data_IF_624732681844
#
_entry.id   IF_624732681844
#
_cell.length_a   1.000
_cell.length_b   1.000
_cell.length_c   1.000
_cell.angle_alpha   90.00
_cell.angle_beta   90.00
_cell.angle_gamma   90.00
#
_symmetry.space_group_name_H-M   'P 1'
#
loop_
_entity.id
_entity.type
_entity.pdbx_description
1 polymer ?
#
# COMPACT_ATOMS: atom_id res chain seq x y z
N UNK A 1 -57.41 -12.03 17.87
CA UNK A 1 -56.51 -9.89 17.67
C UNK A 1 -54.78 -10.66 17.36
N UNK A 2 -54.93 -10.57 15.44
CA UNK A 2 -54.02 -11.56 14.87
C UNK A 2 -52.25 -10.96 15.47
N UNK A 3 -51.35 -11.82 15.56
CA UNK A 3 -49.95 -11.57 15.20
C UNK A 3 -49.72 -10.48 14.11
N UNK A 4 -49.10 -9.20 14.42
CA UNK A 4 -48.11 -8.37 13.60
C UNK A 4 -46.60 -8.96 13.87
N UNK A 5 -46.47 -10.13 13.13
CA UNK A 5 -45.02 -10.79 12.74
C UNK A 5 -44.34 -9.64 12.14
N UNK A 6 -43.03 -9.46 12.87
CA UNK A 6 -42.17 -8.61 11.72
C UNK A 6 -42.16 -8.65 10.59
N UNK A 7 -42.35 -7.80 10.04
CA UNK A 7 -42.06 -7.93 8.14
C UNK A 7 -40.91 -7.15 8.05
N UNK A 8 -39.69 -8.48 8.01
CA UNK A 8 -38.68 -8.16 7.51
C UNK A 8 -38.26 -7.68 6.10
N UNK A 9 -37.82 -6.48 6.38
CA UNK A 9 -37.61 -5.82 4.95
C UNK A 9 -36.40 -6.10 4.46
N UNK A 10 -36.65 -7.77 3.62
CA UNK A 10 -36.00 -8.71 2.71
C UNK A 10 -36.12 -7.74 1.27
N UNK A 11 -35.60 -6.44 0.98
CA UNK A 11 -36.02 -5.98 -0.22
C UNK A 11 -34.75 -5.64 -0.34
N UNK A 12 -34.44 -6.62 -1.59
CA UNK A 12 -32.76 -6.17 -2.02
C UNK A 12 -32.39 -4.30 -2.40
N UNK A 13 -31.85 -3.92 -1.85
CA UNK A 13 -31.76 -2.02 -2.35
C UNK A 13 -31.42 -2.01 -3.56
N UNK A 14 -32.77 -1.94 -4.65
CA UNK A 14 -32.99 -1.80 -5.90
C UNK A 14 -32.02 -0.63 -6.13
N UNK A 15 -31.72 -1.07 -7.52
CA UNK A 15 -30.43 -0.66 -8.13
C UNK A 15 -30.02 1.02 -7.90
N UNK A 16 -31.11 1.89 -7.85
CA UNK A 16 -31.10 3.14 -7.30
C UNK A 16 -30.90 3.37 -6.14
N UNK A 17 -31.39 3.18 -5.11
CA UNK A 17 -30.25 2.91 -3.56
C UNK A 17 -28.87 2.79 -3.71
N UNK A 18 -28.75 1.46 -4.23
CA UNK A 18 -27.23 1.26 -4.24
C UNK A 18 -26.19 2.31 -5.10
N UNK A 19 -26.97 3.49 -6.35
CA UNK A 19 -26.43 4.58 -6.82
C UNK A 19 -26.39 5.64 -5.73
N UNK A 20 -27.21 5.85 -5.10
CA UNK A 20 -27.51 6.80 -4.23
C UNK A 20 -26.38 6.91 -2.97
N UNK A 21 -26.02 5.77 -2.34
CA UNK A 21 -25.23 5.37 -1.36
C UNK A 21 -23.67 5.52 -2.03
N UNK A 22 -23.77 4.89 -3.37
CA UNK A 22 -22.65 4.83 -3.61
C UNK A 22 -22.08 6.54 -4.28
N UNK A 23 -23.04 7.62 -4.61
CA UNK A 23 -22.93 8.95 -4.79
C UNK A 23 -22.50 9.75 -3.21
N UNK A 24 -23.21 9.20 -2.10
CA UNK A 24 -22.70 9.72 -0.89
C UNK A 24 -21.48 8.97 -0.40
N UNK A 25 -20.55 8.40 -1.78
CA UNK A 25 -19.09 8.02 -0.96
C UNK A 25 -19.29 6.61 -0.56
N UNK A 26 -19.91 6.06 -0.12
CA UNK A 26 -20.21 4.52 0.44
C UNK A 26 -20.38 3.75 -0.49
N UNK A 27 -18.88 3.16 -0.97
CA UNK A 27 -18.54 2.05 -1.91
C UNK A 27 -18.54 1.01 -0.89
N UNK A 28 -18.73 -0.05 -1.07
CA UNK A 28 -18.39 -1.52 -0.74
C UNK A 28 -16.84 -1.76 -1.12
N UNK A 29 -15.86 -2.02 -0.63
CA UNK A 29 -14.59 -2.23 -0.58
C UNK A 29 -14.64 -3.47 0.31
N UNK A 30 -13.78 -4.46 -0.73
CA UNK A 30 -13.16 -5.70 -0.37
C UNK A 30 -11.99 -5.54 0.31
N UNK A 31 -11.63 -5.66 1.71
CA UNK A 31 -10.34 -5.58 2.72
C UNK A 31 -9.48 -6.68 1.97
N UNK A 32 -10.41 -7.81 1.63
CA UNK A 32 -9.30 -8.94 1.12
C UNK A 32 -8.41 -9.23 -0.42
N UNK A 33 -9.36 -8.25 -1.29
CA UNK A 33 -9.05 -8.11 -2.24
C UNK A 33 -7.61 -7.50 -2.21
N UNK A 34 -8.08 -6.09 -1.28
CA UNK A 34 -6.98 -5.41 -1.32
C UNK A 34 -5.25 -6.38 -0.81
N UNK A 35 -5.80 -7.02 -0.04
CA UNK A 35 -4.43 -7.78 0.64
C UNK A 35 -3.84 -8.51 -0.21
N UNK A 36 -4.46 -9.00 -0.97
CA UNK A 36 -4.60 -10.54 -2.44
C UNK A 36 -3.55 -9.79 -3.36
N UNK A 37 -4.06 -8.12 -3.56
CA UNK A 37 -3.43 -7.79 -4.54
C UNK A 37 -2.06 -7.54 -4.69
N UNK A 38 -2.04 -6.46 -3.41
CA UNK A 38 -0.53 -6.33 -2.92
C UNK A 38 0.25 -7.55 -2.37
N UNK A 39 -0.43 -8.56 -2.04
CA UNK A 39 0.97 -9.98 -2.18
C UNK A 39 1.01 -10.33 -3.04
N UNK A 40 0.07 -10.54 -4.19
CA UNK A 40 0.65 -10.76 -5.82
C UNK A 40 1.71 -9.42 -6.42
N UNK A 41 1.66 -8.63 -6.05
CA UNK A 41 2.34 -7.68 -6.60
C UNK A 41 3.89 -7.67 -5.67
N UNK A 42 3.74 -8.33 -4.44
CA UNK A 42 4.88 -8.18 -3.50
C UNK A 42 5.62 -10.06 -4.11
N UNK A 43 5.36 -10.52 -4.49
CA UNK A 43 5.60 -11.58 -5.43
C UNK A 43 6.57 -10.87 -6.86
N UNK A 44 5.52 -10.30 -7.00
CA UNK A 44 6.01 -9.92 -8.78
C UNK A 44 7.31 -8.89 -8.69
N UNK A 45 7.63 -8.37 -7.62
CA UNK A 45 8.28 -7.30 -7.38
C UNK A 45 9.83 -8.15 -7.04
N UNK A 46 9.54 -9.13 -6.01
CA UNK A 46 10.69 -10.61 -5.56
C UNK A 46 10.96 -10.59 -7.05
N UNK A 47 10.26 -11.47 -7.97
CA UNK A 47 10.61 -11.88 -9.48
C UNK A 47 11.50 -10.99 -10.36
N UNK A 48 10.97 -9.81 -10.41
CA UNK A 48 11.31 -8.94 -11.25
C UNK A 48 13.17 -8.31 -10.68
N UNK A 49 12.66 -7.98 -9.32
CA UNK A 49 13.83 -6.85 -8.89
C UNK A 49 14.86 -7.98 -7.83
N UNK A 50 13.94 -8.81 -7.54
CA UNK A 50 14.58 -10.08 -6.19
C UNK A 50 16.55 -9.70 -6.55
N UNK A 51 16.84 -10.09 -7.88
CA UNK A 51 18.58 -10.69 -8.12
C UNK A 51 18.99 -9.20 -8.09
N UNK A 52 18.12 -7.79 -8.12
CA UNK A 52 19.32 -6.85 -8.51
C UNK A 52 19.15 -6.10 -6.60
N UNK A 53 18.17 -6.89 -5.83
CA UNK A 53 17.88 -6.39 -4.18
C UNK A 53 18.84 -7.36 -3.63
N UNK A 54 19.45 -8.27 -3.82
CA UNK A 54 20.12 -9.61 -3.35
C UNK A 54 21.54 -8.86 -4.08
N UNK A 55 21.83 -8.33 -5.12
CA UNK A 55 22.94 -7.92 -5.08
C UNK A 55 23.29 -6.36 -4.68
N UNK A 56 22.81 -5.95 -5.13
CA UNK A 56 22.72 -4.21 -3.57
C UNK A 56 23.01 -4.88 -2.21
N UNK A 57 21.99 -6.12 -1.58
CA UNK A 57 22.71 -5.89 -0.17
C UNK A 57 23.93 -6.69 -0.26
N UNK A 58 24.55 -7.53 -0.97
CA UNK A 58 25.68 -8.03 -0.78
C UNK A 58 26.64 -7.47 -1.30
N UNK A 59 26.28 -6.23 -1.73
CA UNK A 59 27.24 -5.01 -2.09
C UNK A 59 27.74 -4.25 -1.09
N UNK A 60 26.57 -4.32 -0.46
CA UNK A 60 26.63 -3.33 1.23
C UNK A 60 27.41 -4.14 2.15
N UNK A 61 26.76 -5.43 2.07
CA UNK A 61 27.74 -6.16 3.13
C UNK A 61 29.36 -6.14 2.48
N UNK A 62 29.61 -6.74 1.55
CA UNK A 62 30.90 -6.83 1.07
C UNK A 62 31.72 -5.25 1.19
N UNK A 63 31.43 -4.08 0.49
CA UNK A 63 31.76 -3.32 0.83
C UNK A 63 32.06 -2.21 2.21
N UNK A 64 31.14 -2.54 3.14
CA UNK A 64 31.16 -2.38 4.18
C UNK A 64 32.43 -3.25 5.39
N UNK A 65 32.39 -4.46 4.66
CA UNK A 65 33.64 -5.27 5.19
C UNK A 65 35.21 -4.73 5.01
N UNK A 66 35.00 -4.53 3.35
CA UNK A 66 36.31 -3.90 2.96
C UNK A 66 36.89 -2.46 3.24
N UNK A 67 35.97 -1.55 4.01
CA UNK A 67 36.51 -0.01 4.58
C UNK A 67 36.84 -0.79 5.71
N UNK A 68 36.40 -1.65 6.73
CA UNK A 68 36.91 -1.79 7.85
C UNK A 68 38.13 -1.74 8.09
N UNK A 69 38.91 -2.67 6.75
CA UNK A 69 40.46 -2.52 6.94
C UNK A 69 41.32 -1.25 7.28
N UNK A 70 40.33 0.06 6.36
CA UNK A 70 41.56 1.14 6.44
C UNK A 70 40.44 2.26 6.61
N UNK A 71 39.05 2.37 7.34
CA UNK A 71 38.44 3.09 7.49
C UNK A 71 39.02 4.30 8.80
N UNK A 72 39.11 5.74 8.94
CA UNK A 72 39.32 6.77 10.01
C UNK A 72 38.27 6.69 10.80
N UNK A 73 38.13 6.32 11.88
CA UNK A 73 36.99 6.85 12.58
C UNK A 73 36.88 7.99 13.26
N UNK A 74 36.84 9.04 12.60
CA UNK A 74 36.64 10.41 12.51
C UNK A 74 34.88 10.74 12.47
N UNK A 75 34.59 11.67 13.20
CA UNK A 75 33.12 12.06 13.25
C UNK A 75 32.53 12.54 11.74
N UNK A 76 33.62 13.02 10.99
CA UNK A 76 32.78 13.38 9.41
C UNK A 76 33.03 12.10 8.58
N UNK A 77 34.05 11.19 8.43
CA UNK A 77 33.54 10.14 7.85
C UNK A 77 32.89 8.78 8.29
N UNK A 78 32.47 9.06 9.68
CA UNK A 78 31.43 8.32 9.85
C UNK A 78 29.63 8.89 9.60
N UNK A 79 29.89 10.18 9.39
CA UNK A 79 28.75 10.95 8.83
C UNK A 79 28.79 10.42 7.29
N UNK A 80 29.64 10.68 6.85
CA UNK A 80 29.34 10.34 5.70
C UNK A 80 29.09 9.05 5.26
N UNK A 81 29.75 7.91 6.02
CA UNK A 81 29.27 6.77 5.76
C UNK A 81 28.27 6.52 6.34
N UNK A 82 27.19 6.86 7.32
CA UNK A 82 25.61 6.88 7.86
C UNK A 82 24.68 6.99 6.17
N UNK A 83 24.94 8.13 5.86
CA UNK A 83 23.93 8.79 4.84
C UNK A 83 24.42 7.99 3.83
N UNK A 84 25.55 7.24 3.45
CA UNK A 84 25.94 6.78 1.81
C UNK A 84 25.05 5.29 2.09
N UNK A 85 25.13 4.33 3.73
CA UNK A 85 24.11 3.52 3.44
C UNK A 85 22.88 3.79 3.64
N UNK A 86 22.50 4.53 3.89
CA UNK A 86 20.96 5.39 3.91
C UNK A 86 20.34 5.51 2.26
N UNK A 87 21.18 6.19 1.68
CA UNK A 87 20.80 6.05 0.19
C UNK A 87 20.64 5.16 -0.77
N UNK A 88 22.15 4.26 -0.14
CA UNK A 88 22.33 2.93 -1.02
C UNK A 88 20.99 1.92 -0.62
N UNK A 89 20.41 1.71 0.85
CA UNK A 89 19.28 1.04 1.19
C UNK A 89 17.76 1.61 0.57
N UNK A 90 17.65 3.24 0.65
CA UNK A 90 16.68 3.25 -0.02
C UNK A 90 16.69 2.95 -1.86
N UNK A 91 17.39 3.28 -2.60
CA UNK A 91 17.55 2.86 -4.16
C UNK A 91 17.31 1.47 -3.93
N UNK A 92 17.63 0.53 -3.42
CA UNK A 92 17.52 -1.21 -3.48
C UNK A 92 15.90 -1.22 -3.00
N UNK A 93 15.17 -0.14 -2.22
CA UNK A 93 14.31 -0.54 -1.68
C UNK A 93 12.71 0.59 -2.54
N UNK A 94 13.49 1.19 -3.56
CA UNK A 94 12.64 2.13 -4.32
C UNK A 94 11.24 1.82 -5.29
N UNK A 95 12.60 0.42 -6.03
CA UNK A 95 11.44 -0.03 -6.77
C UNK A 95 10.04 -1.11 -6.18
N UNK A 96 10.79 -1.77 -5.08
CA UNK A 96 9.62 -1.87 -3.84
C UNK A 96 8.56 -1.23 -3.59
N UNK A 97 9.02 0.16 -3.28
CA UNK A 97 7.90 0.76 -3.21
C UNK A 97 6.83 1.44 -4.17
N UNK A 98 7.43 1.71 -5.10
CA UNK A 98 7.07 2.33 -6.33
C UNK A 98 5.66 1.33 -6.84
N UNK A 99 5.77 -0.03 -6.51
CA UNK A 99 5.42 -1.09 -7.51
C UNK A 99 4.51 -0.76 -6.65
N UNK A 100 4.32 -1.07 -5.14
CA UNK A 100 3.36 -1.35 -3.87
C UNK A 100 2.58 -0.15 -4.17
N UNK A 101 3.11 1.08 -4.23
CA UNK A 101 1.94 2.16 -4.41
C UNK A 101 1.12 2.32 -5.29
N UNK A 102 1.64 1.87 -6.82
CA UNK A 102 0.66 1.76 -8.10
C UNK A 102 0.10 1.21 -8.06
N UNK A 103 0.28 -0.32 -7.61
CA UNK A 103 -0.70 -1.69 -7.53
C UNK A 103 -1.62 -1.11 -5.96
N UNK A 104 -1.06 -0.48 -4.91
CA UNK A 104 -2.90 -0.23 -3.88
C UNK A 104 -3.41 1.31 -4.25
N UNK A 105 -2.58 2.24 -5.54
CA UNK A 105 -3.69 3.02 -5.79
C UNK A 105 -4.59 2.43 -6.82
N UNK A 106 -4.07 1.51 -7.77
CA UNK A 106 -4.96 0.72 -9.31
C UNK A 106 -6.07 0.06 -8.53
N UNK A 107 -6.07 -0.54 -7.19
CA UNK A 107 -6.83 -1.64 -6.64
C UNK A 107 -8.02 -1.12 -6.08
N UNK A 108 -7.50 0.53 -5.63
CA UNK A 108 -8.16 1.20 -4.81
C UNK A 108 -9.28 1.83 -5.78
N UNK A 109 -8.74 1.98 -6.97
CA UNK A 109 -9.41 2.82 -8.29
C UNK A 109 -10.39 1.53 -8.70
N UNK A 110 -9.74 0.42 -8.82
CA UNK A 110 -11.23 -0.57 -9.68
C UNK A 110 -12.04 -0.79 -8.23
N UNK A 111 -11.55 -1.13 -7.25
CA UNK A 111 -12.70 -0.79 -6.15
C UNK A 111 -13.74 0.09 -6.34
N UNK A 112 -13.80 1.14 -6.21
CA UNK A 112 -14.47 2.37 -6.01
C UNK A 112 -14.82 2.78 -7.07
N UNK A 113 -13.95 2.79 -8.47
CA UNK A 113 -14.26 3.81 -9.35
C UNK A 113 -13.65 5.20 -9.33
N UNK A 114 -13.91 5.89 -10.06
CA UNK A 114 -13.79 7.69 -9.97
C UNK A 114 -14.85 7.87 -9.11
N UNK A 115 -15.23 7.62 -8.16
CA UNK A 115 -15.96 8.76 -7.59
C UNK A 115 -15.56 9.66 -6.22
N UNK A 116 -15.90 10.97 -6.64
CA UNK A 116 -15.46 12.35 -6.42
C UNK A 116 -16.42 12.73 -6.06
N UNK A 117 -16.69 12.81 -4.62
CA UNK A 117 -17.79 12.81 -3.59
C UNK A 117 -17.62 14.12 -2.70
N UNK A 118 -17.90 15.34 -3.43
CA UNK A 118 -17.85 17.11 -3.15
C UNK A 118 -18.84 16.88 -1.80
N UNK A 119 -19.42 16.04 -1.44
CA UNK A 119 -20.51 15.71 -0.48
C UNK A 119 -19.50 15.29 1.01
N UNK A 120 -18.78 16.78 1.70
CA UNK A 120 -18.32 16.44 3.25
C UNK A 120 -18.85 16.00 4.05
N UNK A 121 -17.96 14.84 4.96
CA UNK A 121 -18.52 13.95 5.73
C UNK A 121 -18.87 14.65 6.56
N UNK A 122 -20.30 15.23 6.89
CA UNK A 122 -21.05 15.79 8.07
C UNK A 122 -21.80 15.05 8.76
N UNK A 123 -22.15 13.60 8.43
CA UNK A 123 -22.86 12.84 9.33
C UNK A 123 -22.45 11.80 10.56
N UNK A 124 -21.09 12.02 10.56
CA UNK A 124 -20.32 11.69 11.91
C UNK A 124 -20.86 12.38 13.08
N UNK A 125 -22.22 12.83 13.14
CA UNK A 125 -22.78 13.26 14.29
C UNK A 125 -23.54 11.68 14.84
N UNK A 126 -22.70 11.56 16.28
CA UNK A 126 -22.65 10.58 17.18
C UNK A 126 -21.91 9.36 17.06
#
# INVERSE_FOLDING_TARGET
>A
MAEETGQERTERATDRRREETRKKGQVARSIEVNSAMILFASFGVLMLFGKSILTGISNIITGSFNISSSFDLSIPSTKFLFFDLILKYFIILMPVFIVLAIVGIFVNIIQVGFLFTGERNDLAGT
#
